data_IF_572982217875
#
_entry.id   IF_572982217875
#
_cell.length_a   1.000
_cell.length_b   1.000
_cell.length_c   1.000
_cell.angle_alpha   90.00
_cell.angle_beta   90.00
_cell.angle_gamma   90.00
#
_symmetry.space_group_name_H-M   'P 1'
#
loop_
_entity.id
_entity.type
_entity.pdbx_description
1 polymer ?
#
# COMPACT_ATOMS: atom_id res chain seq x y z
N UNK A 1 -64.11 -6.59 -35.74
CA UNK A 1 -63.46 -4.87 -36.17
C UNK A 1 -61.92 -5.27 -37.01
N UNK A 2 -61.12 -4.06 -36.97
CA UNK A 2 -59.57 -4.24 -37.66
C UNK A 2 -58.96 -5.39 -37.52
N UNK A 3 -58.07 -6.00 -38.35
CA UNK A 3 -57.49 -5.66 -39.60
C UNK A 3 -56.48 -4.89 -39.18
N UNK A 4 -54.84 -5.21 -39.66
CA UNK A 4 -54.50 -5.70 -40.45
C UNK A 4 -52.72 -6.54 -40.28
N UNK A 5 -52.32 -7.35 -41.16
CA UNK A 5 -51.09 -7.81 -41.38
C UNK A 5 -49.72 -6.95 -41.46
N UNK A 6 -48.90 -7.75 -41.08
CA UNK A 6 -47.82 -7.54 -40.94
C UNK A 6 -46.62 -7.26 -42.32
N UNK A 7 -45.41 -6.85 -42.84
CA UNK A 7 -44.86 -7.04 -43.95
C UNK A 7 -43.47 -7.35 -43.73
N UNK A 8 -43.00 -8.75 -44.43
CA UNK A 8 -41.68 -9.03 -44.52
C UNK A 8 -40.80 -8.76 -45.84
N UNK A 9 -40.06 -8.89 -45.44
CA UNK A 9 -38.92 -9.03 -47.05
C UNK A 9 -37.44 -9.20 -46.83
N UNK A 10 -36.42 -10.29 -47.28
CA UNK A 10 -36.22 -11.60 -47.65
C UNK A 10 -35.09 -11.87 -47.93
N UNK A 11 -34.27 -12.79 -47.74
CA UNK A 11 -33.26 -13.51 -48.88
C UNK A 11 -31.50 -12.83 -49.18
N UNK A 12 -30.74 -13.40 -49.07
CA UNK A 12 -30.23 -15.00 -49.62
C UNK A 12 -28.89 -15.43 -48.60
N UNK A 13 -29.16 -16.62 -48.86
CA UNK A 13 -27.53 -17.35 -48.98
C UNK A 13 -26.83 -17.16 -50.08
N UNK A 14 -25.69 -17.76 -50.18
CA UNK A 14 -25.00 -18.40 -50.19
C UNK A 14 -23.44 -18.64 -50.01
N UNK A 15 -22.70 -19.68 -48.95
CA UNK A 15 -21.25 -20.21 -49.34
C UNK A 15 -20.75 -20.33 -50.28
N UNK A 16 -19.22 -20.01 -50.94
CA UNK A 16 -18.33 -21.45 -50.99
C UNK A 16 -17.06 -21.17 -50.69
N UNK A 17 -16.26 -22.48 -50.71
CA UNK A 17 -15.29 -22.81 -49.64
C UNK A 17 -14.17 -23.62 -50.38
N UNK A 18 -12.83 -22.99 -49.46
CA UNK A 18 -11.81 -23.47 -49.71
C UNK A 18 -10.72 -24.55 -50.66
N UNK A 19 -9.73 -23.97 -50.76
CA UNK A 19 -8.32 -24.55 -50.94
C UNK A 19 -7.20 -24.43 -50.62
N UNK A 20 -6.37 -25.39 -50.41
CA UNK A 20 -5.18 -24.63 -49.30
C UNK A 20 -3.52 -25.40 -49.50
N UNK A 21 -2.86 -24.59 -49.83
CA UNK A 21 -1.64 -23.96 -50.37
C UNK A 21 -0.91 -23.31 -50.48
N UNK A 22 0.83 -22.90 -49.43
CA UNK A 22 1.30 -24.43 -48.90
C UNK A 22 2.78 -23.69 -49.58
N UNK A 23 3.60 -23.32 -48.10
CA UNK A 23 4.69 -23.49 -47.88
C UNK A 23 6.16 -21.98 -48.24
N UNK A 24 6.91 -21.63 -47.34
CA UNK A 24 8.31 -21.26 -47.25
C UNK A 24 8.83 -19.85 -47.31
N UNK A 25 9.15 -20.01 -46.21
CA UNK A 25 10.58 -19.05 -45.64
C UNK A 25 10.86 -18.09 -46.45
N UNK A 26 11.65 -16.75 -45.42
CA UNK A 26 12.77 -16.02 -45.59
C UNK A 26 13.22 -15.34 -46.48
N UNK A 27 13.98 -13.93 -46.25
CA UNK A 27 14.97 -13.35 -46.91
C UNK A 27 15.91 -13.01 -48.34
N UNK A 28 15.72 -12.48 -48.53
CA UNK A 28 17.20 -11.87 -49.25
C UNK A 28 17.43 -9.81 -49.15
N UNK A 29 18.50 -9.50 -49.27
CA UNK A 29 18.52 -8.38 -48.87
C UNK A 29 19.06 -7.42 -50.48
N UNK A 30 19.82 -6.38 -50.12
CA UNK A 30 20.53 -5.05 -51.38
C UNK A 30 19.38 -5.19 -52.63
N UNK A 31 19.72 -3.57 -53.27
CA UNK A 31 20.47 -2.78 -52.86
C UNK A 31 20.26 -1.28 -52.65
N UNK A 32 21.44 -0.36 -53.22
CA UNK A 32 21.48 1.31 -53.21
C UNK A 32 21.31 1.36 -54.61
N UNK A 33 20.70 2.50 -55.53
CA UNK A 33 21.18 3.28 -56.58
C UNK A 33 21.14 5.21 -55.54
N UNK A 34 21.60 6.01 -56.33
CA UNK A 34 21.53 7.26 -55.82
C UNK A 34 22.05 8.26 -56.87
N UNK A 35 21.63 8.89 -57.10
CA UNK A 35 22.36 10.28 -58.35
C UNK A 35 21.73 11.40 -58.11
N UNK A 36 21.88 12.54 -58.73
CA UNK A 36 20.93 13.79 -58.54
C UNK A 36 21.30 15.33 -59.31
N UNK A 37 21.80 16.50 -59.22
CA UNK A 37 21.03 17.93 -59.52
C UNK A 37 19.56 17.98 -59.86
N UNK A 38 19.24 19.36 -59.33
CA UNK A 38 19.83 20.60 -59.53
C UNK A 38 18.64 21.66 -59.52
N UNK A 39 18.12 22.85 -59.26
CA UNK A 39 19.17 23.81 -58.54
C UNK A 39 18.72 24.87 -57.93
N UNK A 40 19.21 25.82 -57.16
CA UNK A 40 19.68 27.08 -56.93
C UNK A 40 19.25 28.21 -57.41
N UNK A 41 18.93 29.32 -57.07
CA UNK A 41 18.26 30.28 -56.94
C UNK A 41 16.62 30.66 -56.58
N UNK A 42 16.23 31.63 -55.62
CA UNK A 42 16.99 33.14 -55.53
C UNK A 42 16.74 33.77 -53.95
N UNK A 43 17.16 35.16 -53.91
CA UNK A 43 16.96 35.94 -52.56
C UNK A 43 16.91 37.40 -52.86
N UNK A 44 16.21 38.39 -52.52
CA UNK A 44 16.73 39.55 -51.98
C UNK A 44 15.79 39.97 -50.96
N UNK A 45 16.66 40.62 -49.57
CA UNK A 45 17.13 41.37 -49.38
C UNK A 45 16.71 43.31 -49.35
N UNK A 46 16.32 43.52 -48.29
CA UNK A 46 16.08 44.66 -47.85
C UNK A 46 16.82 45.26 -46.52
N UNK A 47 17.07 46.41 -46.33
CA UNK A 47 17.75 47.11 -45.36
C UNK A 47 17.71 48.55 -44.48
N UNK A 48 18.34 49.27 -44.34
CA UNK A 48 18.49 50.26 -43.31
C UNK A 48 17.98 50.08 -41.97
N UNK A 49 18.53 51.14 -40.73
CA UNK A 49 19.17 51.81 -40.48
C UNK A 49 19.51 52.50 -40.03
N UNK A 50 20.06 52.89 -38.55
CA UNK A 50 20.62 54.40 -37.42
C UNK A 50 19.53 54.27 -36.14
N UNK A 51 20.87 54.77 -35.58
CA UNK A 51 20.50 55.01 -34.19
C UNK A 51 20.48 56.48 -34.22
N UNK A 52 20.15 57.39 -32.92
CA UNK A 52 21.50 57.61 -32.37
C UNK A 52 21.77 57.82 -31.35
N UNK A 53 22.42 57.98 -30.53
CA UNK A 53 23.09 57.94 -28.97
C UNK A 53 22.46 59.24 -28.49
N UNK A 54 22.30 59.18 -26.83
CA UNK A 54 23.33 60.25 -25.73
C UNK A 54 23.23 59.81 -24.67
N UNK A 55 24.07 60.87 -23.83
CA UNK A 55 24.98 60.42 -22.76
C UNK A 55 24.26 60.90 -21.34
N UNK A 56 25.31 60.35 -20.56
CA UNK A 56 25.72 61.53 -19.44
C UNK A 56 24.56 60.62 -17.89
N UNK A 57 25.15 60.99 -17.15
CA UNK A 57 26.51 60.59 -16.27
C UNK A 57 26.34 60.38 -14.93
N UNK A 58 27.35 60.08 -13.97
CA UNK A 58 28.09 60.22 -12.60
C UNK A 58 27.15 60.21 -11.04
N UNK A 59 27.80 59.88 -10.26
CA UNK A 59 29.06 59.77 -9.56
C UNK A 59 28.62 58.82 -7.64
N UNK A 60 29.76 58.91 -7.58
CA UNK A 60 30.50 58.14 -6.28
C UNK A 60 29.47 58.38 -5.08
N UNK A 61 29.65 57.18 -3.91
CA UNK A 61 30.43 57.86 -2.63
C UNK A 61 30.43 56.13 -2.23
N UNK A 62 31.53 56.34 -1.46
CA UNK A 62 31.81 54.92 -0.63
C UNK A 62 32.21 56.13 0.80
N UNK A 63 32.40 54.75 1.62
CA UNK A 63 32.66 54.88 3.21
C UNK A 63 33.32 53.57 3.49
N UNK A 64 34.48 53.57 4.15
CA UNK A 64 35.07 52.20 4.38
C UNK A 64 34.71 52.51 6.27
N UNK A 65 34.90 51.66 6.90
CA UNK A 65 35.25 51.70 8.20
C UNK A 65 35.62 50.79 8.80
N UNK A 66 36.85 50.62 9.38
CA UNK A 66 37.96 49.78 9.53
C UNK A 66 37.51 49.15 11.40
N UNK A 67 38.37 48.41 11.20
CA UNK A 67 39.38 47.89 12.70
C UNK A 67 39.90 46.63 12.72
N UNK A 68 40.94 46.39 13.34
CA UNK A 68 41.95 45.34 13.35
C UNK A 68 42.21 44.59 14.14
N UNK A 69 41.80 43.21 13.82
CA UNK A 69 43.12 42.12 14.43
C UNK A 69 43.79 42.04 15.61
N UNK A 70 43.06 41.67 17.13
CA UNK A 70 43.94 40.05 17.63
C UNK A 70 45.15 41.21 18.77
N UNK A 71 46.20 40.25 19.53
CA UNK A 71 45.70 39.47 20.42
C UNK A 71 46.32 39.50 22.04
N UNK A 72 46.29 38.82 23.13
CA UNK A 72 46.80 37.81 23.48
C UNK A 72 46.15 37.33 24.52
N UNK A 73 46.78 36.02 25.17
CA UNK A 73 46.82 35.13 26.03
C UNK A 73 47.27 35.12 27.96
N UNK A 74 45.95 34.37 28.20
CA UNK A 74 47.18 33.17 29.53
C UNK A 74 46.09 32.30 29.88
N UNK A 75 46.95 31.25 29.84
CA UNK A 75 46.81 29.87 29.90
C UNK A 75 46.50 29.69 31.36
N UNK A 76 45.53 28.67 31.43
CA UNK A 76 45.41 27.39 32.30
C UNK A 76 44.78 25.80 31.90
N UNK A 77 45.87 24.88 31.89
CA UNK A 77 45.77 23.67 31.17
C UNK A 77 44.68 22.93 31.41
N UNK A 78 44.24 21.90 30.67
CA UNK A 78 43.45 20.73 30.75
C UNK A 78 44.02 19.53 31.10
N UNK A 79 43.15 18.57 31.44
CA UNK A 79 43.52 17.36 30.82
C UNK A 79 42.23 17.09 29.59
N UNK A 80 42.24 17.01 28.59
CA UNK A 80 42.27 15.52 27.43
C UNK A 80 41.54 14.53 27.80
N UNK A 81 40.37 13.26 27.54
CA UNK A 81 40.48 13.28 25.73
C UNK A 81 39.08 12.63 25.68
N UNK A 82 38.15 13.28 24.42
CA UNK A 82 38.91 13.22 22.84
C UNK A 82 38.00 12.06 22.04
N UNK A 83 36.87 12.30 20.80
CA UNK A 83 36.30 11.78 20.04
C UNK A 83 35.35 11.04 19.67
N UNK A 84 34.35 10.78 19.06
CA UNK A 84 33.10 11.31 18.97
C UNK A 84 32.38 9.83 17.59
N UNK A 85 31.05 9.25 17.73
CA UNK A 85 30.80 8.53 17.15
C UNK A 85 31.45 7.28 17.26
N UNK A 86 29.81 5.97 16.70
CA UNK A 86 29.08 5.74 15.39
C UNK A 86 27.84 6.40 15.49
N UNK A 87 26.73 5.65 14.42
CA UNK A 87 25.66 5.97 14.36
C UNK A 87 24.54 5.72 14.49
N UNK A 88 23.16 6.27 14.98
CA UNK A 88 21.56 5.45 14.10
C UNK A 88 20.99 4.32 15.24
N UNK A 89 19.90 4.88 15.63
CA UNK A 89 19.06 4.06 15.52
C UNK A 89 17.54 4.83 15.95
N UNK A 90 16.97 4.14 14.95
CA UNK A 90 15.28 5.21 15.25
C UNK A 90 14.46 5.08 16.23
N UNK A 91 14.14 5.63 17.16
CA UNK A 91 13.05 5.49 18.40
C UNK A 91 11.70 4.90 18.23
N UNK A 92 11.59 3.75 18.33
CA UNK A 92 9.81 3.85 17.89
C UNK A 92 9.06 4.46 18.99
N UNK A 93 8.74 5.40 18.67
CA UNK A 93 7.50 5.83 19.39
C UNK A 93 6.03 5.22 19.91
N UNK A 94 6.06 3.71 20.24
CA UNK A 94 4.88 3.35 20.45
C UNK A 94 3.90 4.02 22.08
N UNK A 95 3.12 4.75 21.95
CA UNK A 95 2.63 5.68 22.64
C UNK A 95 1.00 4.48 23.38
N UNK A 96 1.06 3.92 24.33
CA UNK A 96 0.05 3.04 24.51
C UNK A 96 -1.04 3.82 25.27
N UNK A 97 -2.25 3.74 24.01
CA UNK A 97 -3.61 4.34 24.61
C UNK A 97 -3.93 3.22 25.39
N UNK A 98 -4.19 3.69 26.81
CA UNK A 98 -4.71 2.31 28.02
C UNK A 98 -6.55 2.73 27.93
N UNK A 99 -7.38 2.37 27.18
CA UNK A 99 -8.43 2.47 27.55
C UNK A 99 -8.87 0.72 28.74
N UNK A 100 -8.64 1.25 29.73
CA UNK A 100 -9.09 -0.10 30.70
C UNK A 100 -10.05 -1.09 30.32
N UNK A 101 -10.14 -2.36 30.26
CA UNK A 101 -11.23 -3.39 30.41
C UNK A 101 -10.74 -4.04 31.69
N UNK A 102 -11.96 -3.82 32.51
CA UNK A 102 -11.55 -4.79 34.08
C UNK A 102 -11.81 -5.93 34.06
N UNK A 103 -11.38 -7.16 34.59
CA UNK A 103 -11.78 -8.47 34.76
C UNK A 103 -12.82 -8.99 34.27
N UNK A 104 -12.76 -9.98 33.18
CA UNK A 104 -14.24 -10.47 32.68
C UNK A 104 -14.40 -11.50 34.00
N UNK A 105 -15.81 -11.75 34.01
CA UNK A 105 -16.17 -12.99 35.15
C UNK A 105 -16.01 -13.85 34.56
N UNK A 106 -16.62 -15.35 35.44
CA UNK A 106 -16.80 -16.62 34.88
C UNK A 106 -17.72 -17.05 34.61
N UNK A 107 -18.89 -16.16 34.63
CA UNK A 107 -20.04 -16.40 33.41
C UNK A 107 -19.30 -15.99 31.96
N UNK A 108 -19.10 -14.82 31.86
CA UNK A 108 -18.42 -14.16 30.84
C UNK A 108 -17.44 -15.48 30.17
N UNK A 109 -16.63 -15.85 30.47
CA UNK A 109 -15.85 -16.79 30.22
C UNK A 109 -16.74 -18.08 29.69
N UNK A 110 -18.22 -18.58 30.52
CA UNK A 110 -18.37 -19.80 30.17
C UNK A 110 -19.48 -19.48 28.86
N UNK A 111 -19.16 -17.98 28.55
CA UNK A 111 -20.56 -17.85 27.44
C UNK A 111 -19.67 -17.00 25.95
N UNK A 112 -18.28 -16.88 26.50
CA UNK A 112 -17.35 -17.72 25.45
C UNK A 112 -17.08 -18.37 25.27
N UNK A 113 -16.85 -19.72 26.19
CA UNK A 113 -16.83 -20.88 25.83
C UNK A 113 -17.97 -21.82 24.78
N UNK A 114 -19.17 -21.26 24.90
CA UNK A 114 -20.20 -21.18 24.15
C UNK A 114 -20.07 -20.74 22.89
N UNK A 115 -19.32 -19.75 22.50
CA UNK A 115 -19.52 -18.78 21.69
C UNK A 115 -18.23 -19.07 20.27
N UNK A 116 -17.11 -19.62 21.86
CA UNK A 116 -15.62 -19.97 20.48
C UNK A 116 -16.10 -21.38 20.18
N UNK A 117 -16.86 -22.55 20.91
CA UNK A 117 -16.94 -23.69 20.78
C UNK A 117 -17.45 -23.76 18.86
N UNK A 118 -18.48 -22.61 18.46
CA UNK A 118 -18.54 -22.56 16.86
C UNK A 118 -17.73 -21.92 16.14
N UNK A 119 -17.04 -21.29 16.32
CA UNK A 119 -16.72 -20.18 15.21
C UNK A 119 -15.28 -20.85 14.67
N UNK A 120 -16.09 -20.91 13.26
CA UNK A 120 -15.09 -21.98 12.37
C UNK A 120 -14.28 -20.30 11.69
N UNK A 121 -13.05 -20.71 10.98
CA UNK A 121 -12.61 -20.08 9.82
C UNK A 121 -12.90 -19.48 9.10
N UNK A 122 -13.68 -20.19 8.52
CA UNK A 122 -14.84 -19.44 7.18
C UNK A 122 -15.74 -18.70 7.77
N UNK A 123 -16.47 -18.41 9.11
CA UNK A 123 -16.73 -16.98 9.67
C UNK A 123 -15.54 -15.57 9.62
N UNK A 124 -14.64 -16.03 9.07
CA UNK A 124 -13.28 -14.58 9.12
C UNK A 124 -14.11 -14.29 7.71
N UNK A 125 -14.55 -14.81 6.71
CA UNK A 125 -15.04 -13.38 5.53
C UNK A 125 -16.11 -12.92 5.64
N UNK A 126 -17.01 -13.20 6.15
CA UNK A 126 -18.04 -12.14 6.43
C UNK A 126 -17.50 -11.11 6.90
N UNK A 127 -16.88 -11.55 8.12
CA UNK A 127 -16.66 -10.51 9.43
C UNK A 127 -15.30 -9.53 8.54
N UNK A 128 -14.56 -10.25 7.56
CA UNK A 128 -13.95 -9.40 6.95
C UNK A 128 -14.85 -8.48 5.48
N UNK A 129 -15.69 -8.93 5.11
CA UNK A 129 -16.29 -7.91 4.35
C UNK A 129 -17.23 -6.75 5.27
N UNK A 130 -17.90 -7.45 6.10
CA UNK A 130 -18.56 -6.14 6.98
C UNK A 130 -17.37 -5.19 7.59
N UNK A 131 -16.01 -5.92 7.93
CA UNK A 131 -14.72 -4.70 8.30
C UNK A 131 -15.04 -3.43 7.07
N UNK A 132 -14.47 -4.55 6.01
CA UNK A 132 -14.26 -3.36 4.92
C UNK A 132 -14.98 -2.52 4.19
N UNK A 133 -16.65 -3.28 4.67
CA UNK A 133 -17.32 -1.94 4.58
C UNK A 133 -18.01 -0.54 5.47
N UNK A 134 -17.71 -1.20 6.13
CA UNK A 134 -17.73 -0.45 7.03
C UNK A 134 -16.46 0.70 7.35
N UNK A 135 -15.23 0.25 7.09
CA UNK A 135 -14.01 0.93 6.75
C UNK A 135 -14.04 1.94 5.35
N UNK A 136 -14.97 1.62 4.12
CA UNK A 136 -15.28 2.38 3.06
C UNK A 136 -16.20 2.99 3.47
N UNK A 137 -17.47 3.27 4.43
CA UNK A 137 -18.38 4.01 4.46
C UNK A 137 -17.62 4.96 5.20
N UNK A 138 -16.75 5.61 5.96
CA UNK A 138 -16.28 6.61 6.57
C UNK A 138 -15.37 7.44 5.04
N UNK A 139 -15.53 8.58 4.96
CA UNK A 139 -14.82 9.48 4.10
C UNK A 139 -13.46 9.90 4.76
N UNK A 140 -12.41 9.46 3.90
CA UNK A 140 -11.29 9.49 3.72
C UNK A 140 -11.07 11.22 3.03
N UNK A 141 -10.34 11.77 4.08
CA UNK A 141 -9.84 12.75 3.25
C UNK A 141 -8.70 13.35 3.01
N UNK A 142 -8.46 13.84 1.18
CA UNK A 142 -6.94 14.27 0.74
C UNK A 142 -6.93 15.71 0.49
N UNK A 143 -6.31 16.20 1.00
CA UNK A 143 -5.91 17.58 0.90
C UNK A 143 -5.35 18.20 -0.04
N UNK A 144 -5.29 18.94 -1.14
CA UNK A 144 -4.29 19.37 -2.07
C UNK A 144 -3.95 20.76 -2.01
N UNK A 145 -2.87 21.12 -2.00
CA UNK A 145 -2.81 22.50 -1.36
C UNK A 145 -1.37 22.99 -2.20
N UNK A 146 -0.81 23.91 -1.97
CA UNK A 146 0.18 24.63 -2.68
C UNK A 146 0.45 25.79 -2.67
N UNK A 147 1.46 26.88 -3.52
CA UNK A 147 1.55 28.09 -3.81
C UNK A 147 0.43 28.46 -5.07
N UNK A 148 -0.38 29.63 -5.44
CA UNK A 148 -1.12 29.95 -6.44
C UNK A 148 -0.27 29.72 -7.57
N UNK A 149 -1.04 29.51 -8.57
CA UNK A 149 -0.51 29.38 -10.06
C UNK A 149 0.19 27.93 -10.26
N UNK A 150 0.66 27.06 -8.87
CA UNK A 150 0.86 25.67 -9.56
C UNK A 150 0.57 24.94 -10.16
N UNK A 151 -0.52 24.68 -10.88
CA UNK A 151 -1.55 23.92 -11.61
C UNK A 151 -2.36 22.91 -10.80
N UNK A 152 -2.57 23.43 -9.58
CA UNK A 152 -3.23 22.41 -8.46
C UNK A 152 -4.54 21.81 -8.72
N UNK A 153 -5.44 22.97 -9.76
CA UNK A 153 -6.76 22.61 -10.05
C UNK A 153 -6.61 21.68 -11.35
N UNK A 154 -5.76 21.62 -12.33
CA UNK A 154 -5.63 20.99 -13.39
C UNK A 154 -5.06 20.27 -12.97
N UNK A 155 -4.17 19.57 -12.29
CA UNK A 155 -3.09 18.62 -11.65
C UNK A 155 -4.57 17.69 -10.68
N UNK A 156 -5.80 18.37 -10.20
CA UNK A 156 -6.42 17.49 -9.81
C UNK A 156 -7.51 17.08 -10.76
N UNK A 157 -7.96 17.81 -11.92
CA UNK A 157 -8.51 16.90 -12.77
C UNK A 157 -8.17 15.64 -13.54
N UNK A 158 -6.78 15.90 -13.98
CA UNK A 158 -5.88 14.68 -14.80
C UNK A 158 -5.78 13.73 -13.61
N UNK A 159 -5.85 14.31 -12.29
CA UNK A 159 -5.81 12.95 -11.36
C UNK A 159 -7.19 12.00 -11.28
N UNK A 160 -8.51 12.82 -11.21
CA UNK A 160 -9.62 12.74 -11.62
C UNK A 160 -10.27 11.67 -12.77
N UNK A 161 -8.84 12.20 -14.35
CA UNK A 161 -9.05 11.34 -15.58
C UNK A 161 -10.23 12.17 -16.30
N UNK A 162 -10.67 13.87 -15.46
CA UNK A 162 -11.55 14.43 -15.88
C UNK A 162 -10.85 15.41 -17.04
N UNK A 163 -11.49 16.11 -18.23
CA UNK A 163 -10.85 17.51 -18.88
C UNK A 163 -10.79 18.67 -17.98
N UNK A 164 -10.36 19.69 -18.67
CA UNK A 164 -10.38 20.94 -17.81
C UNK A 164 -11.17 22.17 -18.25
N UNK A 165 -12.07 21.64 -19.06
CA UNK A 165 -12.86 22.54 -19.83
C UNK A 165 -14.62 21.51 -19.48
N UNK A 166 -14.53 20.93 -18.69
CA UNK A 166 -15.85 20.02 -18.32
C UNK A 166 -16.84 20.51 -17.55
N UNK A 167 -18.03 20.26 -17.10
CA UNK A 167 -18.66 20.76 -16.24
C UNK A 167 -18.32 20.29 -14.44
N UNK A 168 -18.10 19.32 -14.52
CA UNK A 168 -17.47 18.83 -13.07
C UNK A 168 -15.72 19.24 -13.22
N UNK A 169 -15.31 19.87 -13.67
CA UNK A 169 -13.97 20.68 -14.04
C UNK A 169 -13.90 21.45 -12.99
N UNK A 170 -12.38 21.15 -11.67
CA UNK A 170 -12.11 22.09 -10.74
C UNK A 170 -11.26 23.17 -11.91
N UNK A 171 -11.64 24.12 -11.24
CA UNK A 171 -11.75 25.88 -11.98
C UNK A 171 -10.38 26.01 -12.53
N UNK A 172 -9.81 25.89 -13.86
CA UNK A 172 -8.45 26.39 -13.90
C UNK A 172 -8.32 28.05 -14.50
N UNK A 173 -7.32 28.75 -14.02
CA UNK A 173 -6.81 29.65 -14.70
C UNK A 173 -5.27 30.68 -14.26
N UNK A 174 -5.14 31.39 -14.87
CA UNK A 174 -3.75 32.51 -14.55
C UNK A 174 -4.37 32.69 -13.28
N UNK A 175 -5.31 33.76 -12.83
CA UNK A 175 -5.46 33.89 -11.78
C UNK A 175 -5.72 32.87 -10.38
N UNK A 176 -6.07 33.34 -9.47
CA UNK A 176 -6.53 32.72 -8.05
C UNK A 176 -7.92 31.82 -8.37
N UNK A 177 -8.01 31.19 -8.44
CA UNK A 177 -9.62 30.57 -8.88
C UNK A 177 -9.84 29.60 -7.82
N UNK A 178 -9.31 28.73 -6.95
CA UNK A 178 -9.90 28.44 -5.84
C UNK A 178 -9.65 29.28 -4.82
N UNK A 179 -10.80 29.74 -3.71
CA UNK A 179 -10.82 30.80 -2.97
C UNK A 179 -11.44 30.37 -1.38
N UNK A 180 -12.00 29.43 -1.24
CA UNK A 180 -12.61 28.52 -0.69
C UNK A 180 -12.67 26.84 -0.94
N UNK A 181 -12.18 26.07 0.02
CA UNK A 181 -11.72 24.79 -0.08
C UNK A 181 -13.15 23.93 -0.63
N UNK A 182 -12.76 23.57 -2.33
CA UNK A 182 -13.76 22.59 -2.87
C UNK A 182 -13.72 21.50 -2.78
N UNK A 183 -14.60 20.47 -2.56
CA UNK A 183 -14.38 19.32 -2.67
C UNK A 183 -14.79 18.57 -3.97
N UNK A 184 -14.02 17.42 -4.32
CA UNK A 184 -14.50 16.72 -5.42
C UNK A 184 -14.01 15.35 -5.36
N UNK A 185 -15.01 14.43 -5.80
CA UNK A 185 -14.81 12.91 -5.79
C UNK A 185 -13.77 12.39 -6.67
N UNK A 186 -12.89 11.19 -5.29
CA UNK A 186 -12.21 10.72 -6.14
C UNK A 186 -12.60 9.49 -6.90
N UNK A 187 -12.54 9.12 -8.49
CA UNK A 187 -12.98 8.19 -9.25
C UNK A 187 -12.96 6.35 -9.17
N UNK A 188 -12.02 6.14 -8.05
CA UNK A 188 -11.44 4.94 -8.41
C UNK A 188 -11.68 4.53 -6.35
N UNK A 189 -12.33 5.39 -5.80
CA UNK A 189 -12.53 4.47 -4.44
C UNK A 189 -13.99 5.31 -3.97
N UNK A 190 -14.64 4.57 -3.47
CA UNK A 190 -16.19 5.38 -2.92
C UNK A 190 -15.78 5.92 -1.38
N UNK A 191 -16.45 6.97 -1.36
CA UNK A 191 -16.04 7.91 -0.44
C UNK A 191 -14.71 8.52 -0.07
N UNK A 192 -14.00 8.88 -1.16
CA UNK A 192 -12.53 9.24 -0.86
C UNK A 192 -12.84 10.56 -1.57
N UNK A 193 -12.91 12.21 -0.77
CA UNK A 193 -12.69 13.51 -0.90
C UNK A 193 -11.48 14.12 -1.32
N UNK A 194 -11.46 14.50 -2.73
CA UNK A 194 -9.93 15.26 -3.24
C UNK A 194 -10.49 16.61 -2.32
N UNK A 195 -9.97 17.78 -1.63
CA UNK A 195 -10.19 18.48 -1.34
C UNK A 195 -8.89 19.69 -1.94
N UNK A 196 -9.70 20.78 -2.97
CA UNK A 196 -8.98 21.57 -3.62
C UNK A 196 -8.15 22.83 -2.60
N UNK A 197 -7.59 23.21 -2.04
CA UNK A 197 -7.14 23.80 -1.00
C UNK A 197 -6.69 25.37 -1.94
N UNK A 198 -7.62 26.39 -1.00
CA UNK A 198 -7.13 28.17 -1.76
C UNK A 198 -5.62 28.01 -1.45
N UNK A 199 -4.95 28.03 -2.79
CA UNK A 199 -3.70 28.06 -2.66
C UNK A 199 -2.51 29.29 -2.02
N UNK A 200 -1.78 29.03 -1.69
CA UNK A 200 -1.04 29.97 -0.53
C UNK A 200 -0.86 31.22 -1.09
N UNK A 201 -0.97 32.43 -0.78
CA UNK A 201 -0.43 33.27 -1.60
C UNK A 201 0.31 34.36 -1.16
N UNK A 202 0.80 35.30 -1.66
CA UNK A 202 1.91 36.56 -1.22
C UNK A 202 1.02 37.46 -0.65
N UNK A 203 0.06 36.88 0.63
CA UNK A 203 -0.41 37.48 1.15
C UNK A 203 -0.07 37.70 2.71
N UNK A 204 -0.34 38.73 3.87
CA UNK A 204 0.33 38.91 4.77
C UNK A 204 -0.31 38.00 6.12
N UNK A 205 -0.74 36.50 5.33
CA UNK A 205 -1.22 36.23 6.46
C UNK A 205 -0.50 34.68 6.95
N UNK A 206 -0.29 34.66 8.24
CA UNK A 206 0.82 33.62 8.96
C UNK A 206 -0.19 32.23 8.08
N UNK A 207 1.55 31.48 8.75
CA UNK A 207 0.97 29.73 8.40
C UNK A 207 -0.07 29.04 8.88
N UNK A 208 0.58 29.64 10.33
CA UNK A 208 -0.58 29.38 11.20
C UNK A 208 -1.83 29.38 11.30
N UNK A 209 -2.12 30.81 10.89
CA UNK A 209 -3.69 30.68 10.80
C UNK A 209 -4.35 30.09 9.43
N UNK A 210 -3.95 29.86 8.52
CA UNK A 210 -3.80 29.28 7.17
C UNK A 210 -4.20 27.79 7.21
N UNK A 211 -3.28 27.24 8.29
CA UNK A 211 -3.28 25.90 8.96
C UNK A 211 -4.74 25.56 9.45
N UNK A 212 -4.83 26.64 10.51
CA UNK A 212 -6.45 26.47 11.31
C UNK A 212 -7.64 26.85 10.20
N UNK A 213 -7.61 27.67 9.54
CA UNK A 213 -8.67 28.65 8.69
C UNK A 213 -9.12 26.98 8.26
N UNK A 214 -8.03 26.44 6.96
CA UNK A 214 -8.24 25.24 6.47
C UNK A 214 -8.27 23.93 6.95
N UNK A 215 -8.10 23.99 8.12
CA UNK A 215 -8.39 23.06 8.95
C UNK A 215 -7.59 21.88 8.75
N UNK A 216 -6.33 21.81 8.61
CA UNK A 216 -5.36 20.85 8.50
C UNK A 216 -5.62 19.73 9.28
N UNK A 217 -5.47 19.79 10.15
CA UNK A 217 -6.22 18.64 11.25
C UNK A 217 -7.24 17.40 10.38
N UNK A 218 -7.78 17.80 9.87
CA UNK A 218 -9.49 17.33 9.02
C UNK A 218 -9.19 16.70 8.58
N UNK A 219 -8.16 16.76 7.52
CA UNK A 219 -7.50 15.59 6.49
C UNK A 219 -6.84 14.32 6.53
N UNK A 220 -6.37 13.14 5.85
CA UNK A 220 -6.14 12.06 6.53
C UNK A 220 -3.99 11.79 5.92
N UNK A 221 -4.31 12.44 3.94
CA UNK A 221 -2.96 12.45 3.69
C UNK A 221 -3.86 13.84 2.82
N UNK A 222 -1.95 14.39 2.41
CA UNK A 222 -1.69 15.58 1.83
C UNK A 222 -1.29 15.16 0.54
N UNK A 223 -1.03 15.99 -0.40
CA UNK A 223 -0.78 16.59 -1.58
C UNK A 223 -0.07 17.78 -1.71
N UNK A 224 1.29 18.15 -1.28
CA UNK A 224 2.02 19.66 -1.72
C UNK A 224 2.48 19.43 -3.35
N UNK A 225 1.79 20.46 -3.86
CA UNK A 225 1.64 21.29 -5.15
C UNK A 225 2.78 22.28 -5.66
N UNK A 226 4.08 21.61 -6.31
CA UNK A 226 5.19 22.79 -6.20
C UNK A 226 5.20 22.82 -8.30
N UNK A 227 5.59 23.74 -8.74
CA UNK A 227 6.07 24.04 -10.07
C UNK A 227 7.12 25.20 -9.99
N UNK A 228 8.30 25.27 -11.02
CA UNK A 228 9.06 26.21 -11.51
C UNK A 228 9.98 26.40 -10.31
N UNK A 229 9.44 26.55 -8.79
CA UNK A 229 10.95 26.76 -7.56
C UNK A 229 9.98 26.06 -6.54
N UNK A 230 10.61 25.46 -5.89
CA UNK A 230 10.38 25.52 -4.19
C UNK A 230 10.63 25.97 -3.27
N UNK A 231 9.46 26.96 -3.24
CA UNK A 231 9.40 27.86 -2.01
C UNK A 231 9.49 27.80 -0.66
N UNK A 232 9.97 28.74 -0.05
CA UNK A 232 10.01 28.44 1.66
C UNK A 232 8.32 28.33 1.81
N UNK A 233 7.64 28.88 1.44
CA UNK A 233 5.98 27.90 1.96
C UNK A 233 5.79 26.93 2.20
N UNK A 234 6.25 25.98 0.67
CA UNK A 234 6.22 24.48 0.48
C UNK A 234 6.63 23.82 2.18
N UNK A 235 8.06 24.41 2.34
CA UNK A 235 8.98 23.79 2.79
C UNK A 235 8.15 23.54 4.50
N UNK A 236 7.73 25.00 5.09
CA UNK A 236 7.03 25.27 6.07
C UNK A 236 6.01 24.40 6.08
N UNK A 237 4.79 24.13 5.15
CA UNK A 237 3.46 23.33 4.99
C UNK A 237 3.92 21.86 5.19
N UNK A 238 5.45 21.46 4.16
CA UNK A 238 5.72 20.13 4.99
C UNK A 238 6.04 19.65 6.18
N UNK A 239 6.47 20.83 6.79
CA UNK A 239 7.05 20.80 8.13
C UNK A 239 6.19 20.83 9.18
N UNK A 240 4.54 21.60 8.35
CA UNK A 240 3.21 21.61 9.51
C UNK A 240 2.71 19.94 9.44
N UNK A 241 2.85 19.19 8.30
CA UNK A 241 2.03 18.34 7.84
C UNK A 241 2.83 17.49 8.13
N UNK A 242 3.95 17.34 8.57
CA UNK A 242 4.86 16.31 9.29
C UNK A 242 4.64 16.15 10.76
N UNK A 243 4.78 17.53 11.04
CA UNK A 243 3.97 17.83 13.13
C UNK A 243 2.66 17.47 13.48
N UNK A 244 2.17 16.88 12.75
CA UNK A 244 0.51 16.82 12.45
C UNK A 244 0.42 15.24 12.23
N UNK A 245 1.78 14.60 12.08
CA UNK A 245 1.84 13.50 11.68
C UNK A 245 0.97 12.90 10.68
N UNK A 246 0.58 13.70 9.50
CA UNK A 246 0.30 12.97 8.43
C UNK A 246 0.73 12.57 7.21
N UNK A 247 0.59 11.65 6.88
CA UNK A 247 1.18 11.18 5.80
C UNK A 247 1.44 12.33 4.45
N UNK A 248 2.06 12.47 3.12
CA UNK A 248 2.36 13.80 2.40
C UNK A 248 3.01 13.28 1.00
N UNK A 249 2.53 13.31 0.06
CA UNK A 249 3.71 13.60 -1.00
C UNK A 249 3.96 14.85 -1.32
N UNK A 250 5.06 15.08 -1.99
CA UNK A 250 5.10 16.57 -3.26
C UNK A 250 5.32 16.07 -4.91
N UNK A 251 4.39 16.94 -5.39
CA UNK A 251 4.02 16.65 -7.04
C UNK A 251 4.81 18.41 -7.48
N UNK A 252 5.39 17.54 -7.87
CA UNK A 252 6.42 18.69 -9.05
C UNK A 252 5.65 18.84 -10.34
N UNK A 253 4.57 20.04 -10.71
CA UNK A 253 3.66 19.81 -11.99
C UNK A 253 4.47 20.95 -12.99
N UNK A 254 3.75 21.15 -14.16
CA UNK A 254 4.17 21.58 -15.63
C UNK A 254 5.68 20.65 -15.96
N UNK A 255 6.16 19.88 -15.60
CA UNK A 255 7.38 19.29 -16.78
C UNK A 255 7.42 19.23 -17.86
N UNK A 256 6.47 19.20 -18.46
CA UNK A 256 6.18 19.34 -19.78
C UNK A 256 6.71 21.20 -19.98
N UNK A 257 6.30 21.95 -19.37
CA UNK A 257 6.74 23.10 -19.82
C UNK A 257 8.40 23.30 -19.29
N UNK A 258 8.43 22.55 -18.24
CA UNK A 258 9.85 23.01 -17.73
C UNK A 258 11.47 22.17 -18.68
N UNK A 259 10.32 21.12 -19.31
CA UNK A 259 11.53 19.89 -20.55
C UNK A 259 11.77 21.05 -21.40
N UNK A 260 10.06 21.77 -21.98
CA UNK A 260 10.19 22.32 -23.32
C UNK A 260 11.01 23.75 -23.02
N UNK A 261 11.28 24.44 -21.98
CA UNK A 261 11.86 25.96 -21.91
C UNK A 261 13.68 25.42 -21.76
N UNK A 262 13.90 24.18 -21.19
CA UNK A 262 15.14 23.67 -20.65
C UNK A 262 16.29 23.42 -21.49
N UNK A 263 17.46 24.01 -21.43
CA UNK A 263 18.57 23.92 -22.26
C UNK A 263 19.10 22.50 -21.75
N UNK A 264 18.63 21.88 -21.21
CA UNK A 264 19.57 20.61 -20.01
C UNK A 264 19.00 18.96 -20.36
N UNK A 265 20.03 18.30 -20.45
CA UNK A 265 19.13 16.63 -20.88
C UNK A 265 18.53 16.95 -19.74
N UNK A 266 17.26 16.13 -20.21
CA UNK A 266 15.97 15.21 -19.13
C UNK A 266 16.75 15.03 -18.07
N UNK A 267 17.56 13.86 -18.00
CA UNK A 267 17.66 13.42 -16.85
C UNK A 267 18.24 14.46 -16.13
N UNK A 268 19.33 15.35 -16.08
CA UNK A 268 19.80 16.19 -15.10
C UNK A 268 18.94 17.27 -14.94
N UNK A 269 17.91 18.08 -15.32
CA UNK A 269 16.61 18.60 -15.08
C UNK A 269 15.67 18.01 -14.24
N UNK A 270 15.98 16.56 -14.01
CA UNK A 270 14.95 15.89 -13.15
C UNK A 270 15.60 15.73 -11.43
N UNK A 271 17.05 15.61 -12.41
CA UNK A 271 18.13 15.39 -11.02
C UNK A 271 17.97 16.80 -10.13
N UNK A 272 18.49 17.68 -11.03
CA UNK A 272 18.41 19.27 -10.12
C UNK A 272 17.35 19.76 -9.27
N UNK A 273 15.80 19.15 -10.19
CA UNK A 273 14.77 19.34 -9.25
C UNK A 273 14.40 18.37 -8.08
N UNK A 274 15.02 16.90 -8.01
CA UNK A 274 14.66 16.53 -6.82
C UNK A 274 15.72 16.76 -5.65
N UNK A 275 17.28 17.29 -6.15
CA UNK A 275 18.04 17.36 -5.43
C UNK A 275 17.74 19.12 -4.59
N UNK A 276 17.09 20.37 -5.29
CA UNK A 276 16.42 20.95 -4.67
C UNK A 276 15.70 21.01 -3.79
N UNK A 277 14.77 20.22 -4.33
CA UNK A 277 13.29 19.69 -3.19
C UNK A 277 13.79 19.02 -1.84
N UNK A 278 14.91 17.86 -2.23
CA UNK A 278 15.51 17.10 -0.84
C UNK A 278 16.36 18.52 0.10
N UNK A 279 17.53 19.23 -0.97
CA UNK A 279 18.15 20.36 0.07
C UNK A 279 17.16 21.28 1.03
N UNK A 280 16.35 21.82 0.55
CA UNK A 280 15.31 22.82 1.16
C UNK A 280 14.57 21.93 1.89
N UNK A 281 14.40 20.69 2.38
CA UNK A 281 13.11 20.36 3.34
C UNK A 281 14.55 19.61 3.92
N UNK A 282 15.54 19.15 3.73
CA UNK A 282 16.65 18.49 5.03
C UNK A 282 16.67 19.92 5.68
N UNK A 283 17.33 21.14 5.14
CA UNK A 283 17.57 22.44 5.76
C UNK A 283 16.48 22.84 6.60
N UNK A 284 15.25 22.00 7.11
CA UNK A 284 14.26 22.55 7.56
C UNK A 284 14.34 21.44 9.10
N UNK A 285 14.07 20.30 8.62
CA UNK A 285 14.47 18.88 9.24
C UNK A 285 12.76 18.30 8.41
N UNK A 286 12.69 18.49 7.38
CA UNK A 286 11.51 17.61 7.06
C UNK A 286 12.38 16.37 6.83
N UNK A 287 11.80 14.90 7.04
CA UNK A 287 11.83 13.87 6.19
C UNK A 287 11.58 13.89 5.16
N UNK A 288 12.25 13.15 4.42
CA UNK A 288 12.12 13.00 3.07
C UNK A 288 11.09 12.68 2.29
N UNK A 289 10.06 13.24 1.86
CA UNK A 289 8.71 12.63 1.42
C UNK A 289 8.94 11.65 -0.27
N UNK A 290 8.12 10.92 -0.82
CA UNK A 290 7.64 10.83 -1.51
C UNK A 290 7.32 11.99 -2.86
N UNK A 291 8.62 12.15 -4.16
CA UNK A 291 8.44 13.45 -4.63
C UNK A 291 7.96 12.74 -5.93
N UNK A 292 7.30 13.09 -7.15
CA UNK A 292 6.65 13.14 -7.85
C UNK A 292 6.88 13.85 -9.44
N UNK A 293 7.33 13.39 -10.24
CA UNK A 293 7.65 14.97 -11.60
C UNK A 293 6.30 14.63 -12.44
N UNK A 294 5.47 15.39 -12.74
CA UNK A 294 4.13 15.20 -13.49
C UNK A 294 4.03 16.34 -14.47
N UNK A 295 3.39 15.98 -15.24
CA UNK A 295 2.82 16.60 -16.76
C UNK A 295 0.91 16.85 -16.13
N UNK A 296 0.39 17.85 -15.93
CA UNK A 296 -1.04 17.25 -16.14
C UNK A 296 -1.86 17.01 -17.22
N UNK A 297 -0.82 17.92 -18.27
CA UNK A 297 -1.61 17.12 -19.77
C UNK A 297 -1.17 15.91 -20.00
N UNK A 298 -0.05 15.36 -19.50
CA UNK A 298 0.17 13.87 -19.73
C UNK A 298 -0.13 12.79 -18.76
N UNK A 299 -1.19 13.04 -19.00
CA UNK A 299 -1.50 11.82 -17.17
C UNK A 299 -0.82 10.40 -17.05
N UNK A 300 -0.30 10.02 -18.88
CA UNK A 300 -0.14 8.31 -18.83
C UNK A 300 1.85 8.41 -19.12
N UNK A 301 2.41 9.64 -18.91
CA UNK A 301 3.33 9.96 -18.75
C UNK A 301 4.33 10.05 -17.50
N UNK A 302 5.64 9.90 -16.99
CA UNK A 302 6.28 10.70 -16.30
C UNK A 302 5.95 9.75 -15.06
N UNK A 303 6.25 10.25 -13.90
CA UNK A 303 5.64 9.77 -12.36
C UNK A 303 4.18 9.98 -12.70
N UNK A 304 3.21 10.42 -13.07
CA UNK A 304 1.94 10.47 -12.78
C UNK A 304 0.85 8.84 -12.86
N UNK A 305 1.48 7.91 -13.71
CA UNK A 305 1.08 6.30 -12.95
C UNK A 305 1.44 6.30 -11.72
N UNK A 306 2.79 6.28 -11.64
CA UNK A 306 3.19 5.57 -10.06
C UNK A 306 2.31 6.39 -8.68
N UNK A 307 2.34 8.08 -9.20
CA UNK A 307 1.57 8.50 -8.41
C UNK A 307 0.29 8.09 -8.22
N UNK A 308 -0.22 7.70 -8.93
CA UNK A 308 -1.69 6.84 -8.99
C UNK A 308 -1.81 5.46 -8.44
N UNK A 309 -0.89 4.74 -8.69
CA UNK A 309 -0.45 3.61 -8.10
C UNK A 309 -0.50 3.87 -6.22
N UNK A 310 0.56 4.47 -5.94
CA UNK A 310 1.10 5.00 -4.82
C UNK A 310 -0.20 5.40 -3.97
N UNK A 311 -0.58 6.37 -4.79
CA UNK A 311 -2.41 7.26 -3.70
C UNK A 311 -3.00 5.90 -3.73
N UNK A 312 -3.62 5.05 -4.64
CA UNK A 312 -4.78 4.11 -4.39
C UNK A 312 -3.81 3.03 -3.13
N UNK A 313 -2.60 2.47 -3.04
CA UNK A 313 -2.12 1.60 -1.90
C UNK A 313 -2.21 2.29 -0.53
N UNK A 314 -2.37 3.54 -0.81
CA UNK A 314 -1.91 4.19 0.28
C UNK A 314 -3.14 4.81 1.32
N UNK A 315 -4.20 5.40 0.66
CA UNK A 315 -6.10 5.39 0.17
C UNK A 315 -5.77 3.89 1.30
N UNK A 316 -5.97 2.62 0.56
CA UNK A 316 -6.15 1.33 1.09
C UNK A 316 -5.12 0.73 2.14
N UNK A 317 -4.15 1.15 2.46
CA UNK A 317 -3.58 1.26 3.72
C UNK A 317 -3.96 1.82 4.88
N UNK A 318 -4.15 3.26 4.82
CA UNK A 318 -4.85 3.96 5.40
C UNK A 318 -6.27 3.66 5.97
N UNK A 319 -7.54 3.29 4.79
CA UNK A 319 -8.89 2.73 5.34
C UNK A 319 -8.39 0.95 6.34
N UNK A 320 -7.82 0.56 5.54
CA UNK A 320 -7.85 -0.80 6.08
C UNK A 320 -7.05 -1.55 6.76
N UNK A 321 -5.90 -0.84 7.07
CA UNK A 321 -4.38 -1.74 7.83
C UNK A 321 -5.40 -1.84 9.07
N UNK A 322 -5.28 -0.93 9.80
CA UNK A 322 -5.88 -0.84 11.27
C UNK A 322 -7.57 -1.28 11.34
N UNK A 323 -8.20 -1.59 10.85
CA UNK A 323 -9.73 -2.76 10.77
C UNK A 323 -9.21 -3.77 10.97
N UNK A 324 -8.51 -4.64 10.20
CA UNK A 324 -8.34 -5.93 10.02
C UNK A 324 -6.91 -6.15 10.62
N UNK A 325 -6.17 -5.66 11.40
CA UNK A 325 -5.13 -5.61 12.22
C UNK A 325 -5.98 -6.23 13.32
N UNK A 326 -7.01 -5.09 14.14
CA UNK A 326 -7.59 -5.91 15.31
C UNK A 326 -9.14 -6.97 14.57
N UNK A 327 -9.36 -6.69 13.40
CA UNK A 327 -9.51 -8.68 13.24
C UNK A 327 -8.99 -9.48 13.49
N UNK A 328 -8.01 -9.36 12.70
CA UNK A 328 -6.38 -10.42 12.62
C UNK A 328 -6.41 -10.88 14.19
N UNK A 329 -5.67 -9.99 15.02
CA UNK A 329 -5.48 -10.03 16.24
C UNK A 329 -7.21 -10.37 17.24
N UNK A 330 -8.07 -10.53 17.00
CA UNK A 330 -9.14 -11.29 17.58
C UNK A 330 -9.34 -12.32 17.18
N UNK A 331 -9.31 -12.80 15.68
CA UNK A 331 -9.24 -13.98 15.28
C UNK A 331 -7.73 -14.80 16.04
N UNK A 332 -6.69 -14.74 15.74
CA UNK A 332 -5.49 -15.03 16.11
C UNK A 332 -5.86 -15.47 18.03
N UNK A 333 -6.70 -15.00 18.81
CA UNK A 333 -6.94 -15.08 19.93
C UNK A 333 -8.23 -15.99 20.02
N UNK A 334 -8.95 -15.95 18.82
CA UNK A 334 -9.93 -17.16 19.22
C UNK A 334 -9.13 -18.66 18.65
N UNK A 335 -8.54 -18.58 17.96
CA UNK A 335 -7.87 -19.76 17.47
C UNK A 335 -7.05 -20.58 18.48
N UNK A 336 -6.05 -19.03 19.69
CA UNK A 336 -5.15 -19.72 20.46
C UNK A 336 -5.74 -20.31 22.28
N UNK A 337 -7.07 -19.24 22.09
CA UNK A 337 -8.36 -19.94 23.12
C UNK A 337 -8.61 -21.26 22.64
N UNK A 338 -9.20 -21.87 21.21
CA UNK A 338 -9.29 -23.12 21.14
C UNK A 338 -8.18 -23.86 21.20
N UNK A 339 -7.16 -23.95 20.98
CA UNK A 339 -5.84 -24.61 21.44
C UNK A 339 -5.79 -25.21 22.66
N UNK A 340 -5.99 -23.72 23.77
CA UNK A 340 -6.06 -23.99 24.82
C UNK A 340 -7.21 -25.32 25.40
N UNK A 341 -8.39 -24.73 25.38
CA UNK A 341 -9.10 -25.66 25.49
C UNK A 341 -8.88 -26.78 24.83
N UNK A 342 -8.71 -27.65 23.10
CA UNK A 342 -7.96 -28.68 23.42
C UNK A 342 -7.01 -29.46 23.71
N UNK A 343 -5.66 -28.28 24.28
CA UNK A 343 -5.28 -28.94 25.49
C UNK A 343 -5.47 -29.56 26.81
N UNK A 344 -6.20 -29.05 26.81
CA UNK A 344 -7.24 -29.26 28.17
C UNK A 344 -7.92 -30.61 28.23
N UNK A 345 -8.96 -30.51 26.76
CA UNK A 345 -9.50 -32.42 26.04
C UNK A 345 -8.41 -33.10 26.34
N UNK A 346 -7.23 -32.88 25.56
CA UNK A 346 -6.25 -33.86 25.51
C UNK A 346 -5.79 -34.03 26.69
N UNK A 347 -5.03 -33.30 27.80
CA UNK A 347 -4.62 -33.56 29.22
C UNK A 347 -6.11 -34.67 29.82
N UNK A 348 -7.03 -34.28 29.59
CA UNK A 348 -8.70 -35.14 30.65
C UNK A 348 -8.85 -36.32 30.11
N UNK A 349 -8.30 -36.80 29.01
CA UNK A 349 -8.49 -38.07 27.71
C UNK A 349 -9.97 -37.70 27.64
N UNK A 350 -10.39 -36.71 27.36
CA UNK A 350 -11.69 -36.65 26.12
C UNK A 350 -12.04 -36.70 25.13
N UNK A 351 -11.12 -37.86 24.65
CA UNK A 351 -11.50 -37.93 23.09
C UNK A 351 -12.33 -37.79 22.09
N UNK A 352 -13.61 -38.56 23.18
CA UNK A 352 -14.54 -39.24 23.13
C UNK A 352 -15.96 -37.27 22.44
N UNK A 353 -15.70 -36.54 23.46
CA UNK A 353 -15.98 -35.08 23.04
C UNK A 353 -15.26 -34.36 21.95
N UNK A 354 -14.16 -34.87 21.37
CA UNK A 354 -13.69 -34.36 20.12
C UNK A 354 -14.05 -35.44 18.72
N UNK A 355 -15.01 -35.94 19.14
CA UNK A 355 -15.94 -37.23 17.95
C UNK A 355 -14.41 -37.64 17.58
N UNK A 356 -13.26 -38.19 17.88
CA UNK A 356 -12.23 -39.00 17.73
C UNK A 356 -12.50 -40.32 18.30
N UNK A 357 -12.81 -41.35 17.66
CA UNK A 357 -13.29 -42.72 18.06
C UNK A 357 -11.94 -43.60 18.61
N UNK A 358 -10.96 -43.52 17.22
CA UNK A 358 -9.59 -44.09 17.34
C UNK A 358 -8.54 -43.08 17.71
N UNK A 359 -8.35 -43.03 18.83
CA UNK A 359 -7.22 -42.12 19.80
C UNK A 359 -6.06 -42.06 19.46
N UNK A 360 -5.14 -43.11 18.38
CA UNK A 360 -4.34 -43.91 17.80
C UNK A 360 -4.09 -43.68 16.23
N UNK A 361 -5.82 -43.34 15.64
CA UNK A 361 -5.65 -43.22 14.15
C UNK A 361 -5.05 -41.56 14.19
N UNK A 362 -4.44 -41.28 13.28
CA UNK A 362 -3.69 -39.87 13.35
C UNK A 362 -4.01 -39.23 12.39
N UNK A 363 -4.57 -39.83 11.28
CA UNK A 363 -5.61 -39.38 9.85
C UNK A 363 -7.13 -38.81 10.54
N UNK A 364 -7.31 -39.97 11.60
CA UNK A 364 -8.95 -39.66 11.99
C UNK A 364 -8.60 -37.96 13.17
N UNK A 365 -8.01 -38.27 13.73
CA UNK A 365 -7.14 -37.07 14.70
C UNK A 365 -6.84 -35.84 13.91
N UNK A 366 -6.23 -35.96 12.77
CA UNK A 366 -5.98 -35.04 11.50
C UNK A 366 -7.44 -34.13 10.85
N UNK A 367 -8.33 -35.19 10.42
CA UNK A 367 -9.56 -34.72 10.26
C UNK A 367 -10.53 -34.06 11.34
N UNK A 368 -10.48 -34.30 12.26
CA UNK A 368 -11.23 -33.93 13.86
C UNK A 368 -10.44 -32.42 13.83
N UNK A 369 -9.11 -32.63 13.69
CA UNK A 369 -9.30 -30.47 13.80
C UNK A 369 -9.07 -30.01 12.68
N UNK A 370 -9.06 -30.42 11.64
CA UNK A 370 -9.41 -29.83 10.60
C UNK A 370 -11.00 -29.09 10.58
N UNK A 371 -11.84 -30.04 10.50
CA UNK A 371 -13.51 -29.46 11.27
C UNK A 371 -13.59 -28.50 12.14
N UNK A 372 -12.50 -29.23 13.09
CA UNK A 372 -12.81 -27.61 14.87
C UNK A 372 -11.98 -26.34 14.50
N UNK A 373 -10.86 -26.13 13.55
CA UNK A 373 -10.86 -24.77 12.88
C UNK A 373 -11.77 -24.52 11.95
N UNK A 374 -12.01 -25.36 10.76
CA UNK A 374 -12.68 -24.57 9.93
C UNK A 374 -11.85 -24.67 8.61
N UNK A 375 -10.80 -25.69 8.48
CA UNK A 375 -9.70 -26.05 7.79
C UNK A 375 -9.36 -27.25 7.07
N UNK A 376 -10.85 -28.01 6.89
CA UNK A 376 -11.21 -29.19 6.54
C UNK A 376 -11.38 -28.73 4.88
N UNK A 377 -11.49 -29.45 4.06
CA UNK A 377 -11.35 -29.23 2.13
C UNK A 377 -12.95 -28.43 2.04
N UNK A 378 -14.25 -29.12 2.37
CA UNK A 378 -15.60 -27.87 2.59
C UNK A 378 -15.13 -26.80 2.86
N UNK A 379 -14.94 -26.68 4.08
CA UNK A 379 -14.76 -25.28 4.70
C UNK A 379 -13.70 -24.42 3.32
N UNK A 380 -12.35 -25.00 3.29
CA UNK A 380 -11.65 -23.98 2.42
C UNK A 380 -12.32 -24.02 0.96
N UNK A 381 -12.68 -24.84 0.52
CA UNK A 381 -13.52 -24.82 -0.33
C UNK A 381 -14.47 -23.70 -0.64
N UNK A 382 -15.44 -22.94 0.53
CA UNK A 382 -16.41 -22.23 0.74
C UNK A 382 -15.72 -20.67 0.85
N UNK A 383 -14.55 -21.11 1.36
CA UNK A 383 -13.66 -19.85 1.57
C UNK A 383 -13.10 -19.32 0.36
N UNK A 384 -12.22 -19.99 -0.29
CA UNK A 384 -11.97 -20.14 -1.42
C UNK A 384 -12.94 -19.57 -2.89
N UNK A 385 -14.41 -20.19 -2.97
CA UNK A 385 -15.35 -19.34 -3.65
C UNK A 385 -15.83 -18.47 -3.18
N UNK A 386 -15.52 -17.85 -1.50
CA UNK A 386 -15.94 -16.35 -1.09
C UNK A 386 -14.79 -15.33 -1.28
N UNK A 387 -14.04 -15.52 -1.49
CA UNK A 387 -13.11 -14.78 -1.71
C UNK A 387 -12.65 -14.81 -3.32
N UNK A 388 -13.19 -15.15 -4.10
CA UNK A 388 -12.54 -15.59 -5.77
C UNK A 388 -11.64 -16.17 -5.95
N UNK A 389 -11.27 -17.23 -5.43
CA UNK A 389 -9.62 -17.65 -5.63
C UNK A 389 -9.50 -19.30 -5.37
N UNK A 390 -8.91 -19.92 -6.67
CA UNK A 390 -8.80 -21.52 -6.64
C UNK A 390 -8.34 -21.97 -4.53
N UNK A 391 -9.38 -22.94 -4.57
CA UNK A 391 -8.63 -23.54 -3.22
C UNK A 391 -7.59 -23.95 -3.11
N UNK A 392 -6.93 -24.49 -3.93
CA UNK A 392 -5.00 -24.72 -4.00
C UNK A 392 -4.20 -23.87 -3.07
N UNK A 393 -4.84 -22.48 -3.59
CA UNK A 393 -4.24 -21.60 -3.24
C UNK A 393 -3.65 -20.85 -1.68
N UNK A 394 -5.14 -21.81 -0.75
CA UNK A 394 -4.88 -22.13 0.66
C UNK A 394 -4.33 -23.62 1.05
N UNK A 395 -4.48 -24.57 0.46
CA UNK A 395 -4.33 -25.86 0.14
C UNK A 395 -2.81 -26.21 0.26
N UNK A 396 -2.45 -25.18 -0.55
CA UNK A 396 -1.17 -24.91 -0.96
C UNK A 396 0.33 -24.49 0.12
N UNK A 397 -0.53 -23.32 1.00
CA UNK A 397 0.00 -22.69 2.39
C UNK A 397 0.43 -23.77 3.49
N UNK A 398 -0.65 -24.87 3.29
CA UNK A 398 -0.77 -25.69 4.69
C UNK A 398 0.16 -26.59 4.84
N UNK A 399 0.86 -27.14 6.38
CA UNK A 399 1.75 -28.21 5.87
C UNK A 399 0.71 -29.51 6.67
N UNK A 400 -0.20 -29.27 7.21
CA UNK A 400 -1.48 -30.27 7.38
C UNK A 400 -2.41 -30.83 6.59
N UNK A 401 -2.03 -30.70 4.87
CA UNK A 401 -2.81 -30.51 3.97
C UNK A 401 -3.11 -32.46 4.18
N UNK A 402 -2.34 -33.07 4.17
CA UNK A 402 -2.01 -34.88 4.29
C UNK A 402 -1.53 -35.15 5.14
N UNK A 403 -1.66 -36.75 6.05
CA UNK A 403 -0.91 -37.20 6.77
C UNK A 403 0.74 -37.47 6.42
N UNK A 404 0.49 -37.94 5.53
CA UNK A 404 2.02 -38.34 5.12
C UNK A 404 3.32 -36.97 4.56
N UNK A 405 2.27 -35.97 4.34
CA UNK A 405 3.30 -34.89 4.29
C UNK A 405 3.59 -34.38 5.55
N UNK A 406 2.87 -34.13 6.88
CA UNK A 406 2.76 -33.85 8.32
C UNK A 406 3.95 -35.11 8.41
N UNK A 407 3.80 -36.17 8.19
CA UNK A 407 5.10 -37.57 8.69
C UNK A 407 6.31 -36.88 7.72
N UNK A 408 6.32 -36.44 6.79
CA UNK A 408 7.66 -35.95 5.66
C UNK A 408 7.98 -34.74 6.32
N UNK A 409 7.08 -33.94 6.98
CA UNK A 409 8.07 -32.52 7.19
C UNK A 409 7.91 -31.95 9.04
N UNK A 410 7.49 -33.16 9.72
CA UNK A 410 7.72 -32.44 10.91
C UNK A 410 8.37 -34.01 11.60
N UNK A 411 9.71 -34.09 11.85
CA UNK A 411 10.50 -35.19 11.78
C UNK A 411 10.61 -35.89 12.95
N UNK A 412 9.52 -34.85 14.09
CA UNK A 412 9.26 -35.33 15.76
C UNK A 412 8.12 -36.43 15.49
N UNK A 413 6.60 -36.06 14.91
CA UNK A 413 6.10 -37.03 14.11
C UNK A 413 6.25 -38.05 13.38
N UNK A 414 7.45 -38.05 12.24
CA UNK A 414 8.13 -38.74 12.17
C UNK A 414 8.61 -40.24 12.96
N UNK A 415 9.35 -39.55 13.53
CA UNK A 415 10.02 -40.58 15.01
C UNK A 415 9.12 -41.11 15.90
N UNK A 416 7.79 -40.74 15.79
CA UNK A 416 6.92 -41.90 16.23
C UNK A 416 5.68 -42.44 15.75
N UNK A 417 5.83 -42.36 14.32
CA UNK A 417 5.27 -43.42 13.64
C UNK A 417 6.48 -44.53 12.40
N UNK A 418 7.25 -44.31 12.73
CA UNK A 418 8.25 -45.29 12.10
C UNK A 418 8.37 -46.38 13.06
N UNK A 419 8.83 -47.62 12.26
CA UNK A 419 8.55 -49.09 12.51
C UNK A 419 9.14 -49.14 13.76
N UNK A 420 10.25 -49.14 14.30
CA UNK A 420 10.57 -49.46 15.32
C UNK A 420 10.04 -48.46 16.51
N UNK A 421 8.96 -47.69 16.31
CA UNK A 421 8.24 -47.02 17.24
C UNK A 421 6.99 -47.78 17.29
N UNK A 422 6.92 -48.34 16.29
CA UNK A 422 5.56 -49.58 16.07
C UNK A 422 5.93 -50.40 17.65
N UNK A 423 7.10 -51.28 17.11
CA UNK A 423 8.02 -52.44 18.06
C UNK A 423 7.68 -51.75 19.13
N UNK A 424 7.86 -50.94 19.52
CA UNK A 424 7.94 -50.05 20.91
C UNK A 424 6.75 -50.06 21.62
N UNK A 425 5.74 -49.40 21.14
CA UNK A 425 4.29 -49.60 21.40
C UNK A 425 3.91 -51.05 21.74
N UNK A 426 4.11 -51.96 20.70
CA UNK A 426 4.14 -53.35 20.92
C UNK A 426 4.58 -53.94 22.09
N UNK A 427 6.17 -53.47 23.00
CA UNK A 427 6.59 -53.99 23.94
C UNK A 427 5.91 -53.36 25.38
N UNK A 428 5.65 -52.31 24.94
CA UNK A 428 5.41 -51.47 26.12
C UNK A 428 4.03 -52.35 26.66
N UNK A 429 3.18 -52.59 25.84
CA UNK A 429 1.97 -53.42 26.11
C UNK A 429 2.01 -54.27 26.75
N UNK A 430 3.10 -55.20 27.06
CA UNK A 430 3.12 -56.33 27.50
C UNK A 430 3.82 -55.65 29.43
N UNK A 431 4.02 -54.28 29.61
CA UNK A 431 4.29 -53.89 30.87
C UNK A 431 3.50 -53.57 31.85
N UNK A 432 2.67 -54.04 33.00
CA UNK A 432 1.74 -53.37 33.56
C UNK A 432 1.98 -51.86 34.34
N UNK A 433 0.83 -51.04 33.74
CA UNK A 433 1.08 -49.66 34.69
C UNK A 433 2.46 -48.65 33.78
N UNK A 434 3.54 -49.27 33.69
CA UNK A 434 4.57 -48.61 33.04
C UNK A 434 4.38 -48.50 31.54
N UNK A 435 3.86 -49.14 31.54
CA UNK A 435 3.53 -49.18 29.70
C UNK A 435 2.17 -48.75 29.03
N UNK A 436 1.22 -48.89 30.16
CA UNK A 436 0.06 -47.64 29.61
C UNK A 436 0.58 -46.43 29.94
N UNK A 437 1.33 -45.86 31.00
CA UNK A 437 1.87 -44.52 31.60
C UNK A 437 2.53 -44.01 30.02
N UNK A 438 3.58 -44.51 29.69
CA UNK A 438 4.36 -44.43 28.48
C UNK A 438 3.58 -43.91 27.02
N UNK A 439 2.48 -45.26 26.93
CA UNK A 439 1.26 -44.94 25.89
C UNK A 439 0.39 -43.89 25.51
N UNK A 440 -0.33 -43.51 27.13
CA UNK A 440 -0.84 -42.33 27.55
C UNK A 440 -0.30 -41.21 27.28
N UNK A 441 1.46 -40.93 27.65
CA UNK A 441 1.77 -39.67 27.46
C UNK A 441 2.43 -39.61 25.82
N UNK A 442 3.02 -40.50 25.26
CA UNK A 442 3.06 -40.63 23.89
C UNK A 442 1.78 -40.25 22.88
N UNK A 443 0.82 -40.75 23.22
CA UNK A 443 -0.57 -39.82 22.75
C UNK A 443 -0.62 -38.64 23.04
N UNK A 444 -0.35 -38.01 24.13
CA UNK A 444 -0.84 -36.87 23.91
C UNK A 444 -0.26 -35.76 23.49
N UNK A 445 1.32 -36.26 23.73
CA UNK A 445 1.79 -35.87 23.06
C UNK A 445 1.81 -35.48 21.53
N UNK A 446 1.14 -36.93 20.37
CA UNK A 446 0.79 -36.76 19.08
C UNK A 446 -0.52 -35.95 18.51
N UNK A 447 -1.21 -36.11 19.63
CA UNK A 447 -2.60 -34.87 20.38
C UNK A 447 -2.40 -33.43 19.99
N UNK A 448 -0.86 -33.24 20.79
CA UNK A 448 -0.69 -31.76 20.90
C UNK A 448 -0.38 -31.33 19.77
N UNK A 449 1.06 -32.46 19.36
CA UNK A 449 1.80 -31.50 17.91
C UNK A 449 0.45 -31.81 16.83
N UNK A 450 -0.36 -32.45 16.46
CA UNK A 450 -1.00 -32.28 15.41
C UNK A 450 -2.07 -31.03 15.69
N UNK A 451 -2.44 -30.82 16.90
CA UNK A 451 -3.37 -29.53 16.97
C UNK A 451 -2.68 -28.12 16.93
N UNK A 452 -1.36 -28.28 16.87
CA UNK A 452 -0.14 -26.95 17.14
C UNK A 452 0.08 -27.15 15.24
N UNK A 453 0.31 -28.04 14.56
CA UNK A 453 0.50 -27.85 13.29
C UNK A 453 -0.44 -27.05 12.30
N UNK A 454 -2.07 -27.74 12.99
CA UNK A 454 -3.18 -27.31 12.25
C UNK A 454 -3.67 -25.81 12.72
N UNK A 455 -3.58 -25.54 13.97
CA UNK A 455 -3.30 -23.85 14.68
C UNK A 455 -2.53 -23.14 13.28
N UNK A 456 -1.58 -23.40 13.10
CA UNK A 456 -0.47 -22.39 12.64
C UNK A 456 -0.81 -22.25 11.38
N UNK A 457 -1.07 -23.50 10.48
CA UNK A 457 -1.89 -23.46 9.37
C UNK A 457 -3.45 -22.70 9.26
N UNK A 458 -4.14 -22.69 10.42
CA UNK A 458 -5.17 -22.09 10.77
C UNK A 458 -4.92 -20.22 10.50
N UNK A 459 -3.46 -19.94 11.24
CA UNK A 459 -3.25 -18.90 11.30
C UNK A 459 -2.42 -18.12 9.87
N UNK A 460 -1.89 -19.03 9.61
CA UNK A 460 -1.63 -18.75 7.86
C UNK A 460 -2.17 -18.84 6.91
N UNK A 461 -3.41 -19.50 6.99
CA UNK A 461 -4.84 -19.07 6.43
C UNK A 461 -5.09 -17.93 6.68
N UNK A 462 -5.49 -17.66 8.05
CA UNK A 462 -6.61 -16.22 8.13
C UNK A 462 -5.71 -14.62 7.66
N UNK A 463 -4.00 -15.33 7.63
CA UNK A 463 -3.49 -13.98 7.10
C UNK A 463 -3.24 -13.98 5.94
N UNK A 464 -3.45 -15.27 4.71
CA UNK A 464 -3.73 -14.70 3.29
C UNK A 464 -5.55 -14.52 3.08
N UNK A 465 -6.37 -15.19 3.95
CA UNK A 465 -7.81 -14.24 3.83
C UNK A 465 -7.86 -12.78 4.18
N UNK A 466 -7.30 -12.20 4.98
CA UNK A 466 -6.79 -10.76 5.09
C UNK A 466 -6.06 -10.02 4.30
N UNK A 467 -4.98 -10.89 3.92
CA UNK A 467 -3.77 -9.96 2.81
C UNK A 467 -4.76 -10.07 0.94
N UNK A 468 -5.41 -11.15 1.01
CA UNK A 468 -6.62 -11.45 -0.26
C UNK A 468 -7.80 -10.70 -0.15
N UNK A 469 -8.29 -9.84 0.69
CA UNK A 469 -9.49 -9.22 0.81
C UNK A 469 -9.11 -7.25 0.37
N UNK A 470 -7.46 -6.97 0.12
CA UNK A 470 -7.35 -5.86 -0.02
C UNK A 470 -6.81 -5.38 -1.69
N UNK A 471 -7.08 -6.52 -2.50
CA UNK A 471 -6.67 -6.37 -4.12
C UNK A 471 -7.49 -6.96 -4.57
#
# INVERSE_FOLDING_TARGET
>A
MQKILPRQTHRSESSYTAVRVGGSKKNQRKVFLRDPNKTREDSPRGYWEACPELHSDLSMKSSLETCEVTPLLSDVTQPTHSLHTPLLTSSNYDMPYNMGWSSLSKETAINIEKALGGRKLLEVVPMVRETLERASSVPLRIAVTGDSGNGMSSFINALRGIGHDEEDSAPTGVVKTTQIPTCYSYPHFPNVELWDLPGTGAGTQSLENYLEEMKFSWYDLFIIIASEQFSMNLVKLAKAIQVLGKRFYIVWTKLDRDLSTSALLKERLLQNIQENIQENLQKERVFEPIIFLVSSFEPLLHDFPELRNTLNRDISDIRYCGPLKNLSHTYEKVISDKVTMFRGKIASKSFDTLGIWNADDLGECLIAYHLFFGVDDESLQQIAQSMGKPMEEYRAIMKSRDLHTIIRGDWAVSCMNCNTSSCLYTILRYIPLLGDFIINFLRKWKHRRLLEIVAEDTRTILKKILKDSII
#
